data_IF_526253731598
#
_entry.id   IF_526253731598
#
_cell.length_a   1.000
_cell.length_b   1.000
_cell.length_c   1.000
_cell.angle_alpha   90.00
_cell.angle_beta   90.00
_cell.angle_gamma   90.00
#
_symmetry.space_group_name_H-M   'P 1'
#
loop_
_entity.id
_entity.type
_entity.pdbx_description
1 polymer ?
#
# COMPACT_ATOMS: atom_id res chain seq x y z
N UNK A 1 -25.37 19.70 38.80
CA UNK A 1 -25.58 20.84 38.69
C UNK A 1 -24.22 21.87 37.90
N UNK A 2 -22.82 21.60 38.01
CA UNK A 2 -21.97 22.55 37.67
C UNK A 2 -21.34 22.06 36.29
N UNK A 3 -21.99 21.09 35.65
CA UNK A 3 -21.55 20.82 34.11
C UNK A 3 -22.72 21.71 32.98
N UNK A 4 -24.09 21.68 33.82
CA UNK A 4 -25.38 22.60 32.67
C UNK A 4 -24.62 23.98 32.80
N UNK A 5 -23.92 24.69 33.64
CA UNK A 5 -23.61 25.64 33.19
C UNK A 5 -22.61 26.33 32.01
N UNK A 6 -21.62 25.24 31.90
CA UNK A 6 -20.44 25.61 30.93
C UNK A 6 -20.88 25.11 29.18
N UNK A 7 -22.08 24.47 29.88
CA UNK A 7 -23.38 24.46 28.05
C UNK A 7 -23.62 25.48 27.48
N UNK A 8 -24.17 26.01 28.97
CA UNK A 8 -25.16 27.99 28.53
C UNK A 8 -24.24 28.61 28.34
N UNK A 9 -22.74 28.52 29.09
CA UNK A 9 -21.84 29.85 28.45
C UNK A 9 -21.29 29.91 27.45
N UNK A 10 -21.21 28.63 26.53
CA UNK A 10 -20.67 28.15 25.23
C UNK A 10 -21.92 28.63 24.14
N UNK A 11 -22.79 28.54 24.29
CA UNK A 11 -24.18 28.72 23.66
C UNK A 11 -24.14 30.08 23.33
N UNK A 12 -23.95 30.71 24.19
CA UNK A 12 -24.31 32.50 24.66
C UNK A 12 -23.14 32.93 24.26
N UNK A 13 -22.00 32.64 24.22
CA UNK A 13 -20.79 33.20 23.06
C UNK A 13 -20.78 32.78 21.74
N UNK A 14 -21.62 32.04 21.24
CA UNK A 14 -21.75 31.80 20.03
C UNK A 14 -23.27 32.61 19.45
N UNK A 15 -23.98 33.60 20.41
CA UNK A 15 -25.09 34.16 19.94
C UNK A 15 -24.46 35.49 19.83
N UNK A 16 -23.41 36.00 20.87
CA UNK A 16 -22.93 37.47 20.54
C UNK A 16 -22.20 37.30 19.43
N UNK A 17 -21.49 36.44 18.38
CA UNK A 17 -20.67 36.22 17.58
C UNK A 17 -21.58 36.90 16.82
N UNK A 18 -22.92 36.27 16.55
CA UNK A 18 -23.80 36.45 14.78
C UNK A 18 -24.40 38.02 14.86
N UNK A 19 -24.55 38.94 16.27
CA UNK A 19 -25.05 40.24 15.75
C UNK A 19 -23.71 40.79 15.15
N UNK A 20 -22.55 40.59 14.93
CA UNK A 20 -21.80 41.86 14.60
C UNK A 20 -20.99 41.47 13.41
N UNK A 21 -21.91 40.69 12.25
CA UNK A 21 -21.43 40.91 10.93
C UNK A 21 -22.56 41.81 10.29
N UNK A 22 -22.06 43.14 10.16
CA UNK A 22 -22.50 44.05 8.99
C UNK A 22 -21.73 43.61 7.83
N UNK A 23 -22.71 43.67 6.68
CA UNK A 23 -22.61 42.96 5.34
C UNK A 23 -21.08 43.81 4.73
N UNK A 24 -19.97 43.25 4.85
CA UNK A 24 -19.39 43.82 3.82
C UNK A 24 -19.65 45.01 3.00
N UNK A 25 -19.57 45.99 2.70
CA UNK A 25 -19.31 47.22 1.62
C UNK A 25 -18.49 46.49 0.26
N UNK A 26 -19.11 45.35 -0.02
CA UNK A 26 -19.10 44.79 -1.65
C UNK A 26 -18.04 46.28 -2.92
N UNK A 27 -18.79 47.40 -2.56
CA UNK A 27 -17.95 48.19 -3.19
C UNK A 27 -16.58 48.72 -3.50
N UNK A 28 -16.09 48.93 -2.21
CA UNK A 28 -14.29 48.85 -1.83
C UNK A 28 -13.57 47.56 -2.56
N UNK A 29 -14.09 46.44 -2.47
CA UNK A 29 -13.30 45.25 -3.09
C UNK A 29 -13.67 45.04 -4.58
N UNK A 30 -14.19 46.15 -5.47
CA UNK A 30 -14.58 46.44 -6.49
C UNK A 30 -13.66 47.61 -7.12
N UNK A 31 -13.08 48.13 -6.14
CA UNK A 31 -11.90 49.21 -6.49
C UNK A 31 -10.47 48.82 -6.11
N UNK A 32 -10.40 48.08 -6.11
CA UNK A 32 -8.69 47.61 -5.53
C UNK A 32 -8.23 46.02 -6.07
N UNK A 33 -9.41 46.04 -7.12
CA UNK A 33 -9.00 44.53 -8.10
C UNK A 33 -8.88 44.66 -9.61
N UNK A 34 -9.40 46.08 -9.81
CA UNK A 34 -9.44 46.70 -11.21
C UNK A 34 -8.23 46.80 -12.36
N UNK A 35 -7.03 46.71 -11.32
CA UNK A 35 -6.06 46.57 -12.23
C UNK A 35 -5.01 45.46 -11.24
N UNK A 36 -4.98 44.68 -11.89
CA UNK A 36 -3.60 43.49 -11.75
C UNK A 36 -2.93 44.33 -12.05
N UNK A 37 -1.38 44.28 -11.65
CA UNK A 37 -0.20 44.37 -11.55
C UNK A 37 0.10 43.51 -13.02
N UNK A 38 0.79 43.94 -14.34
CA UNK A 38 1.26 43.53 -15.14
C UNK A 38 2.18 42.70 -14.88
N UNK A 39 2.73 41.45 -14.80
CA UNK A 39 3.48 40.48 -14.81
C UNK A 39 4.32 41.12 -16.14
N UNK A 40 5.69 41.34 -15.72
CA UNK A 40 6.63 41.87 -16.74
C UNK A 40 6.73 40.58 -17.19
N UNK A 41 6.78 39.51 -18.67
CA UNK A 41 7.35 38.79 -18.90
C UNK A 41 8.80 39.22 -18.80
N UNK A 42 9.58 38.67 -18.04
CA UNK A 42 11.11 39.04 -17.99
C UNK A 42 11.50 37.90 -18.65
N UNK A 43 12.09 37.89 -20.14
CA UNK A 43 12.56 37.26 -20.64
C UNK A 43 13.59 35.96 -19.51
N UNK A 44 13.21 34.89 -20.31
CA UNK A 44 13.69 33.32 -19.67
C UNK A 44 15.14 33.93 -20.16
N UNK A 45 15.80 33.97 -18.84
CA UNK A 45 17.78 34.20 -19.68
C UNK A 45 17.75 32.65 -20.16
N UNK A 46 18.25 32.18 -21.21
CA UNK A 46 18.86 31.48 -21.70
C UNK A 46 19.75 30.72 -20.63
N UNK A 47 18.71 29.48 -20.12
CA UNK A 47 20.49 29.03 -19.08
C UNK A 47 21.44 28.87 -19.60
N UNK A 48 22.90 29.67 -19.39
CA UNK A 48 24.75 29.47 -20.02
C UNK A 48 24.49 28.33 -19.53
N UNK A 49 24.45 27.35 -20.57
CA UNK A 49 25.33 25.97 -20.22
C UNK A 49 26.62 25.76 -19.03
N UNK A 50 25.96 26.01 -17.98
CA UNK A 50 27.50 25.85 -17.11
C UNK A 50 28.01 24.78 -17.35
N UNK A 51 29.27 24.63 -17.20
CA UNK A 51 30.10 23.79 -16.59
C UNK A 51 29.71 22.55 -15.56
N UNK A 52 29.64 21.62 -15.93
CA UNK A 52 29.22 20.05 -15.48
C UNK A 52 29.86 20.49 -14.19
N UNK A 53 28.70 20.59 -12.68
CA UNK A 53 29.51 20.91 -11.31
C UNK A 53 29.87 19.97 -10.90
N UNK A 54 31.27 19.93 -11.52
CA UNK A 54 32.67 19.01 -11.09
C UNK A 54 31.77 17.65 -10.62
N UNK A 55 30.92 17.12 -10.71
CA UNK A 55 30.81 15.45 -10.83
C UNK A 55 31.15 14.37 -11.55
N UNK A 56 31.62 13.33 -11.03
CA UNK A 56 32.19 12.55 -12.11
C UNK A 56 31.55 12.11 -13.28
N UNK A 57 31.96 11.62 -14.53
CA UNK A 57 30.94 11.32 -15.67
C UNK A 57 30.58 10.22 -15.39
N UNK A 58 28.95 9.85 -15.74
CA UNK A 58 28.00 9.12 -15.88
C UNK A 58 28.57 7.52 -15.88
N UNK A 59 29.03 7.35 -16.76
CA UNK A 59 29.35 6.14 -17.53
C UNK A 59 30.88 5.49 -16.79
N UNK A 60 31.65 6.62 -16.32
CA UNK A 60 32.51 6.32 -15.05
C UNK A 60 32.46 5.48 -13.90
N UNK A 61 31.11 5.95 -13.20
CA UNK A 61 30.74 5.32 -12.01
C UNK A 61 29.73 3.69 -11.91
N UNK A 62 29.38 3.64 -13.33
CA UNK A 62 28.71 2.12 -13.58
C UNK A 62 29.09 1.18 -14.05
N UNK A 63 30.69 1.48 -14.60
CA UNK A 63 31.50 0.55 -15.24
C UNK A 63 31.04 -0.65 -14.35
N UNK A 64 31.20 -1.15 -13.34
CA UNK A 64 31.11 -2.79 -12.86
C UNK A 64 29.55 -2.69 -12.23
N UNK A 65 28.82 -2.03 -12.80
CA UNK A 65 27.17 -2.51 -12.43
C UNK A 65 26.55 -2.98 -13.00
N UNK A 66 25.97 -3.87 -12.86
CA UNK A 66 24.62 -4.26 -13.62
C UNK A 66 23.67 -3.58 -14.00
N UNK A 67 23.34 -3.69 -15.13
CA UNK A 67 22.43 -2.95 -15.78
C UNK A 67 20.80 -3.40 -16.07
N UNK A 68 19.57 -2.88 -15.00
CA UNK A 68 18.62 -3.61 -15.03
C UNK A 68 17.45 -2.32 -15.16
N UNK A 69 17.09 -2.43 -16.52
CA UNK A 69 15.94 -1.24 -17.57
C UNK A 69 14.67 -1.26 -16.96
N UNK A 70 13.56 -0.11 -17.07
CA UNK A 70 12.78 -0.19 -16.67
C UNK A 70 12.11 1.26 -16.36
N UNK A 71 10.71 0.77 -15.72
CA UNK A 71 10.03 2.27 -15.25
C UNK A 71 11.56 3.41 -15.04
N UNK A 72 11.99 2.82 -14.09
CA UNK A 72 13.37 3.20 -13.61
C UNK A 72 14.13 2.18 -13.39
N UNK A 73 15.69 2.96 -14.75
CA UNK A 73 17.02 2.29 -14.41
C UNK A 73 17.67 2.18 -13.61
N UNK A 74 18.01 0.95 -13.42
CA UNK A 74 18.78 0.23 -11.78
C UNK A 74 19.88 0.33 -12.66
N UNK A 75 21.49 0.28 -11.63
CA UNK A 75 22.73 -0.02 -11.56
C UNK A 75 22.98 -0.51 -9.98
N UNK A 76 23.07 -2.02 -10.15
CA UNK A 76 23.32 -2.33 -9.07
C UNK A 76 24.79 -3.23 -9.28
N UNK A 77 25.36 -3.18 -8.02
CA UNK A 77 26.80 -4.32 -7.26
C UNK A 77 26.31 -4.73 -5.85
N UNK A 78 26.12 -5.97 -6.38
CA UNK A 78 25.82 -7.07 -4.96
C UNK A 78 27.29 -7.13 -4.55
N UNK A 79 28.51 -6.89 -5.15
CA UNK A 79 29.68 -7.07 -4.27
C UNK A 79 29.64 -6.25 -3.33
N UNK A 80 29.69 -4.51 -3.74
CA UNK A 80 29.76 -3.29 -2.80
C UNK A 80 28.34 -3.01 -2.40
N UNK A 81 27.30 -3.79 -2.13
CA UNK A 81 26.47 -2.89 -1.55
C UNK A 81 25.57 -2.14 -2.34
N UNK A 82 25.67 -1.74 -3.16
CA UNK A 82 25.36 -0.47 -3.74
C UNK A 82 24.31 -0.40 -4.86
N UNK A 83 23.40 0.49 -4.80
CA UNK A 83 22.58 0.90 -6.02
C UNK A 83 22.17 1.78 -6.36
N UNK A 84 22.07 2.23 -8.09
CA UNK A 84 21.79 3.85 -8.06
C UNK A 84 20.98 3.49 -9.10
N UNK A 85 19.89 4.69 -9.05
CA UNK A 85 18.72 4.76 -9.84
C UNK A 85 19.26 6.05 -10.61
N UNK A 86 18.86 5.81 -11.97
CA UNK A 86 19.01 6.76 -13.46
C UNK A 86 17.67 7.80 -13.62
N UNK A 87 17.68 8.70 -13.33
CA UNK A 87 16.35 9.73 -13.94
C UNK A 87 16.70 10.54 -14.69
N UNK A 88 15.79 10.77 -15.74
CA UNK A 88 16.10 11.77 -16.65
C UNK A 88 14.91 13.21 -16.33
N UNK A 89 14.54 14.08 -16.70
CA UNK A 89 14.14 15.37 -16.72
C UNK A 89 12.38 15.19 -16.38
N UNK A 90 12.10 14.43 -17.47
CA UNK A 90 10.73 13.80 -17.69
C UNK A 90 10.07 13.28 -16.22
N UNK A 91 10.59 12.38 -15.56
CA UNK A 91 10.75 11.85 -13.93
C UNK A 91 10.26 12.16 -13.36
N UNK A 92 10.89 13.55 -13.20
CA UNK A 92 10.79 14.50 -12.30
C UNK A 92 9.70 15.20 -11.88
N UNK A 93 8.91 15.43 -10.80
CA UNK A 93 7.63 15.68 -10.57
C UNK A 93 6.85 15.32 -11.57
N UNK A 94 6.54 14.10 -11.71
CA UNK A 94 5.56 13.20 -12.62
C UNK A 94 5.35 11.90 -10.87
N UNK A 95 4.00 11.97 -11.19
CA UNK A 95 3.44 11.11 -9.83
C UNK A 95 3.01 9.58 -10.15
N UNK A 96 4.02 8.92 -9.44
CA UNK A 96 4.24 7.62 -9.24
C UNK A 96 3.15 7.06 -7.54
N UNK A 97 2.92 5.58 -7.64
CA UNK A 97 2.92 5.03 -6.80
C UNK A 97 3.51 4.42 -5.78
N UNK A 98 3.76 4.22 -4.92
CA UNK A 98 5.00 3.63 -3.78
C UNK A 98 3.83 2.82 -3.01
N UNK A 99 4.59 1.34 -2.68
CA UNK A 99 3.43 0.03 -2.30
C UNK A 99 4.79 -0.63 -1.34
N UNK A 100 4.66 -0.36 -0.32
CA UNK A 100 5.82 -1.12 1.14
C UNK A 100 5.17 -2.71 1.41
N UNK A 101 5.71 -3.36 1.05
CA UNK A 101 5.43 -4.81 1.82
C UNK A 101 6.37 -5.28 2.80
N UNK A 102 6.17 -5.88 3.65
CA UNK A 102 6.88 -6.92 4.72
C UNK A 102 6.86 -8.19 4.18
N UNK A 103 8.22 -8.60 3.63
CA UNK A 103 8.32 -9.54 2.85
C UNK A 103 8.67 -10.91 4.32
N UNK A 104 9.48 -10.66 4.92
CA UNK A 104 9.74 -11.95 6.12
C UNK A 104 9.21 -10.54 7.73
N UNK A 105 9.03 -10.95 8.48
CA UNK A 105 9.04 -10.66 10.25
C UNK A 105 9.80 -11.44 11.31
N UNK A 106 9.39 -11.20 11.80
CA UNK A 106 9.54 -11.97 13.83
C UNK A 106 8.61 -12.55 13.71
N UNK A 107 7.35 -12.65 13.26
CA UNK A 107 6.38 -13.89 13.83
C UNK A 107 5.63 -13.84 14.78
N UNK A 108 6.16 -12.56 15.86
CA UNK A 108 5.49 -12.16 17.04
C UNK A 108 4.56 -10.95 16.80
N UNK A 109 5.74 -9.91 16.57
CA UNK A 109 5.21 -8.64 16.14
C UNK A 109 5.14 -8.12 14.96
N UNK A 110 5.45 -8.47 14.18
CA UNK A 110 5.23 -8.48 12.98
C UNK A 110 5.51 -9.40 11.67
N UNK A 111 4.66 -9.33 11.40
CA UNK A 111 4.53 -10.67 10.35
C UNK A 111 4.29 -10.52 8.67
N UNK A 112 4.29 -11.63 8.06
CA UNK A 112 5.29 -12.10 6.94
C UNK A 112 3.89 -11.78 5.94
N UNK A 113 4.41 -11.07 4.91
CA UNK A 113 3.31 -10.69 3.79
C UNK A 113 2.43 -9.81 4.31
N UNK A 114 2.65 -8.56 5.00
CA UNK A 114 1.67 -7.39 5.55
C UNK A 114 1.86 -6.22 4.67
N UNK A 115 1.20 -6.01 3.58
CA UNK A 115 0.86 -4.89 3.27
C UNK A 115 0.69 -3.21 4.39
N UNK A 116 1.90 -2.28 4.15
CA UNK A 116 2.60 -1.46 5.28
C UNK A 116 1.61 0.03 4.79
N UNK A 117 2.26 0.23 3.47
CA UNK A 117 2.16 1.63 3.13
C UNK A 117 1.48 1.32 1.36
N UNK A 118 1.02 2.25 1.13
CA UNK A 118 0.59 3.11 0.04
C UNK A 118 0.68 4.42 0.18
N UNK A 119 1.44 4.99 -0.94
CA UNK A 119 1.50 6.48 -1.24
C UNK A 119 1.66 6.80 -2.49
N UNK A 120 1.44 7.94 -3.21
CA UNK A 120 1.58 8.78 -4.65
C UNK A 120 2.41 9.51 -4.18
N UNK A 121 3.83 9.54 -4.67
CA UNK A 121 5.10 9.90 -4.91
C UNK A 121 5.42 11.33 -5.73
N UNK A 122 6.42 12.01 -5.51
CA UNK A 122 7.45 12.24 -7.42
C UNK A 122 8.80 12.02 -6.46
N UNK A 123 9.69 11.98 -7.69
CA UNK A 123 11.20 12.95 -7.40
C UNK A 123 11.37 14.54 -7.87
N UNK A 124 11.35 14.96 -6.62
CA UNK A 124 11.94 16.54 -6.87
C UNK A 124 12.89 16.94 -6.40
N UNK A 125 13.54 17.69 -7.58
CA UNK A 125 15.03 17.75 -7.32
C UNK A 125 14.97 19.39 -6.50
N UNK A 126 16.16 19.10 -5.57
CA UNK A 126 16.77 20.39 -4.57
C UNK A 126 17.88 20.51 -5.00
N UNK A 127 18.28 21.35 -5.82
CA UNK A 127 20.25 21.44 -5.86
C UNK A 127 20.88 20.17 -6.48
N UNK A 128 21.75 19.50 -5.64
CA UNK A 128 22.22 18.50 -6.19
C UNK A 128 21.58 17.07 -5.09
N UNK A 129 20.64 17.07 -5.02
CA UNK A 129 19.65 16.06 -4.51
C UNK A 129 18.53 15.88 -4.88
N UNK A 130 17.30 14.29 -4.85
CA UNK A 130 16.84 14.21 -5.35
C UNK A 130 15.81 13.56 -4.40
N UNK A 131 14.70 14.42 -4.03
CA UNK A 131 13.41 14.19 -2.76
C UNK A 131 12.34 12.96 -3.13
N UNK A 132 12.73 11.93 -2.60
CA UNK A 132 10.82 11.61 -3.29
C UNK A 132 10.23 11.93 -2.08
N UNK A 133 9.46 12.66 -2.36
CA UNK A 133 8.16 13.51 -1.92
C UNK A 133 6.33 12.78 -1.73
N UNK A 134 6.20 12.16 -0.91
CA UNK A 134 4.43 11.69 -0.64
C UNK A 134 3.82 12.61 -0.99
N UNK A 135 2.74 12.93 -1.90
CA UNK A 135 1.80 14.56 -2.41
C UNK A 135 0.40 13.74 -1.42
N UNK A 136 0.32 14.95 -0.60
CA UNK A 136 -0.90 15.19 0.14
C UNK A 136 -1.96 15.12 -1.08
N UNK A 137 -2.81 14.01 -0.70
CA UNK A 137 -4.21 13.82 -1.85
C UNK A 137 -5.45 14.03 -0.99
N UNK A 138 -5.20 14.03 0.24
CA UNK A 138 -6.22 14.19 1.26
C UNK A 138 -6.98 15.63 1.12
N UNK A 139 -6.49 16.39 0.65
CA UNK A 139 -6.95 17.75 0.32
C UNK A 139 -6.76 18.37 -1.32
N UNK A 140 -7.94 18.65 -1.64
CA UNK A 140 -7.93 18.58 -3.09
C UNK A 140 -9.09 20.44 -3.41
N UNK A 141 -8.80 20.71 -4.44
CA UNK A 141 -9.76 21.90 -5.18
C UNK A 141 -9.08 21.80 -6.88
N UNK A 142 -10.19 22.12 -7.27
CA UNK A 142 -10.39 22.74 -8.56
C UNK A 142 -9.13 23.69 -8.91
N UNK A 143 -8.18 22.96 -9.80
CA UNK A 143 -7.13 23.90 -10.38
C UNK A 143 -7.08 25.75 -10.57
N UNK A 144 -8.10 25.24 -11.17
CA UNK A 144 -8.59 27.01 -11.23
C UNK A 144 -9.25 27.61 -10.89
N UNK A 145 -9.49 27.18 -9.36
CA UNK A 145 -10.50 27.68 -8.25
C UNK A 145 -9.01 28.80 -7.43
N UNK A 146 -9.41 29.74 -6.81
CA UNK A 146 -8.98 30.66 -6.12
C UNK A 146 -8.39 29.82 -4.80
N UNK A 147 -9.61 29.05 -4.13
CA UNK A 147 -9.24 28.39 -2.79
C UNK A 147 -7.91 27.19 -3.09
N UNK A 148 -7.82 26.90 -4.67
CA UNK A 148 -6.74 25.88 -4.66
C UNK A 148 -5.55 26.46 -4.02
N UNK A 149 -5.17 27.66 -4.38
CA UNK A 149 -3.80 28.27 -3.73
C UNK A 149 -4.00 28.07 -2.14
N UNK A 150 -4.65 27.86 -1.57
CA UNK A 150 -5.32 28.20 -0.31
C UNK A 150 -4.81 27.21 0.02
N UNK A 151 -5.24 25.65 -0.66
CA UNK A 151 -4.87 24.25 -0.21
C UNK A 151 -3.34 24.54 -0.15
N UNK A 152 -2.79 24.42 -1.30
CA UNK A 152 -1.28 24.67 -1.30
C UNK A 152 -0.72 25.04 -0.49
N UNK A 153 -0.99 26.65 -0.12
CA UNK A 153 -0.48 27.21 1.19
C UNK A 153 -0.86 26.49 2.52
N UNK A 154 -1.97 25.86 2.49
CA UNK A 154 -1.83 25.08 4.08
C UNK A 154 -1.72 23.44 4.46
N UNK A 155 -1.44 23.06 3.51
CA UNK A 155 -1.46 21.18 3.07
C UNK A 155 0.07 21.05 2.37
N UNK A 156 0.82 20.88 3.48
CA UNK A 156 2.22 20.49 3.21
C UNK A 156 2.21 18.96 2.26
N UNK A 157 2.89 18.94 1.16
CA UNK A 157 3.90 17.38 0.99
C UNK A 157 4.85 16.82 2.23
N UNK A 158 5.04 16.01 2.19
CA UNK A 158 6.30 14.97 3.01
C UNK A 158 7.42 14.31 2.35
N UNK A 159 8.44 14.90 2.56
CA UNK A 159 9.74 14.16 2.20
C UNK A 159 9.85 12.92 2.85
N UNK A 160 9.73 11.95 2.20
CA UNK A 160 10.44 10.70 2.91
C UNK A 160 11.66 10.30 3.02
N UNK A 161 12.32 10.48 2.04
CA UNK A 161 13.87 10.23 1.83
C UNK A 161 14.75 11.19 0.82
N UNK A 162 15.89 11.06 0.90
CA UNK A 162 16.08 12.41 -0.11
C UNK A 162 17.71 11.07 -0.75
N UNK A 163 18.06 11.11 -1.90
CA UNK A 163 19.20 10.69 -2.59
C UNK A 163 20.33 11.95 -3.21
N UNK A 164 21.94 11.54 -2.84
CA UNK A 164 22.44 12.56 -3.64
C UNK A 164 22.20 12.05 -4.95
N UNK A 165 22.44 13.26 -6.57
CA UNK A 165 23.01 13.26 -7.31
C UNK A 165 24.58 12.88 -7.06
N UNK A 166 25.09 11.85 -8.19
CA UNK A 166 25.89 11.52 -8.05
C UNK A 166 26.92 11.67 -9.09
N UNK A 167 26.37 11.96 -10.53
CA UNK A 167 26.62 11.90 -11.93
C UNK A 167 26.41 13.13 -12.18
N UNK A 168 27.35 13.47 -13.24
CA UNK A 168 26.56 14.38 -14.85
C UNK A 168 25.64 13.58 -15.57
N UNK A 169 24.92 14.64 -16.14
CA UNK A 169 24.20 13.68 -16.34
C UNK A 169 25.17 12.97 -17.85
N UNK A 170 24.43 11.47 -18.62
CA UNK A 170 24.64 11.08 -19.41
C UNK A 170 24.91 11.90 -20.57
N UNK A 171 25.44 11.74 -21.61
CA UNK A 171 25.02 12.47 -23.15
C UNK A 171 24.24 12.38 -23.69
N UNK A 172 23.85 10.62 -23.89
CA UNK A 172 23.32 10.38 -24.95
C UNK A 172 21.57 10.41 -24.53
N UNK A 173 21.50 10.34 -22.92
CA UNK A 173 20.30 9.49 -22.69
C UNK A 173 19.55 10.66 -21.56
N UNK A 174 20.26 11.96 -21.21
CA UNK A 174 20.56 13.07 -20.54
C UNK A 174 20.08 12.51 -19.10
N UNK A 175 20.12 11.15 -18.46
CA UNK A 175 19.97 10.37 -17.50
C UNK A 175 21.04 10.47 -16.23
N UNK A 176 20.79 11.50 -15.06
CA UNK A 176 21.87 11.35 -13.97
C UNK A 176 21.40 10.19 -13.01
N UNK A 177 22.63 9.95 -12.67
CA UNK A 177 22.34 9.12 -11.21
C UNK A 177 22.25 9.43 -9.65
N UNK A 178 21.36 8.94 -9.06
CA UNK A 178 21.22 9.30 -7.86
C UNK A 178 21.89 7.99 -6.49
N UNK A 179 22.23 8.72 -5.67
CA UNK A 179 22.40 7.40 -4.75
C UNK A 179 21.42 6.95 -4.28
N UNK A 180 21.01 5.93 -4.86
CA UNK A 180 18.98 5.01 -3.97
C UNK A 180 19.38 4.40 -2.80
N UNK A 181 21.13 4.06 -2.02
CA UNK A 181 21.37 3.43 -1.01
C UNK A 181 20.63 4.29 0.13
N UNK A 182 21.05 5.38 0.00
CA UNK A 182 20.71 6.80 1.13
C UNK A 182 19.44 6.58 1.11
N UNK A 183 18.42 6.32 -0.37
CA UNK A 183 16.98 6.84 -0.41
C UNK A 183 16.51 5.87 0.50
N UNK A 184 16.79 4.53 0.39
CA UNK A 184 15.78 3.42 0.55
C UNK A 184 16.73 2.34 1.12
N UNK A 185 17.61 2.26 2.02
CA UNK A 185 18.30 1.57 2.79
C UNK A 185 17.93 2.42 4.46
N UNK A 186 16.72 2.42 5.03
CA UNK A 186 16.53 3.09 6.51
C UNK A 186 15.31 2.68 6.65
N UNK A 187 14.79 3.11 7.79
CA UNK A 187 13.81 2.71 8.45
C UNK A 187 12.23 3.26 7.98
N UNK A 188 12.16 2.97 6.95
CA UNK A 188 10.72 3.31 6.02
C UNK A 188 9.62 2.31 6.64
N UNK A 189 9.58 1.75 7.33
CA UNK A 189 8.61 1.40 8.37
C UNK A 189 7.97 1.80 9.40
N UNK A 190 9.13 2.72 10.13
CA UNK A 190 8.82 3.13 12.01
C UNK A 190 8.87 2.57 12.63
N UNK A 191 9.52 1.02 12.23
CA UNK A 191 9.98 0.34 13.69
C UNK A 191 10.73 1.02 14.15
N UNK A 192 10.92 1.54 14.78
CA UNK A 192 12.38 2.51 15.25
C UNK A 192 11.51 2.93 16.39
N UNK A 193 10.44 3.65 15.54
CA UNK A 193 9.13 4.64 16.32
C UNK A 193 7.98 3.75 17.42
N UNK A 194 7.92 2.42 16.91
CA UNK A 194 6.64 1.44 17.54
C UNK A 194 6.97 1.35 18.74
N UNK A 195 6.47 0.18 19.36
CA UNK A 195 6.88 -0.29 20.77
C UNK A 195 7.55 0.20 21.51
N UNK A 196 7.25 1.58 21.56
CA UNK A 196 8.00 2.96 22.66
C UNK A 196 9.82 2.87 22.12
N UNK A 197 10.03 2.45 20.26
CA UNK A 197 11.61 2.84 20.40
C UNK A 197 12.57 1.78 20.70
N UNK A 198 11.81 0.61 21.10
CA UNK A 198 12.67 -0.40 21.56
C UNK A 198 13.28 -0.81 20.83
N UNK A 199 13.46 -1.39 19.60
CA UNK A 199 14.31 -1.49 18.52
C UNK A 199 14.88 -0.37 17.68
N UNK A 200 16.16 -0.16 17.35
CA UNK A 200 16.77 1.28 16.43
C UNK A 200 17.13 0.32 15.19
N UNK A 201 16.88 1.38 14.24
CA UNK A 201 17.61 0.76 12.88
C UNK A 201 19.00 0.83 12.97
N UNK A 202 19.44 -0.36 11.89
CA UNK A 202 20.78 -0.47 11.96
C UNK A 202 21.51 -0.78 10.40
N UNK A 203 21.34 0.40 10.22
CA UNK A 203 22.15 1.04 8.91
C UNK A 203 23.15 -0.04 8.21
N UNK A 204 24.19 0.20 9.39
CA UNK A 204 25.63 -0.73 9.05
C UNK A 204 25.82 -2.14 8.56
N UNK A 205 24.55 -3.00 8.86
CA UNK A 205 24.04 -4.13 8.98
C UNK A 205 22.86 -4.56 8.08
N UNK A 206 22.69 -3.45 7.39
CA UNK A 206 21.21 -3.56 6.50
C UNK A 206 21.81 -3.68 5.00
N UNK A 207 21.15 -4.12 4.15
CA UNK A 207 21.91 -4.55 2.90
C UNK A 207 20.30 -4.42 1.43
N UNK A 208 20.82 -4.50 0.59
CA UNK A 208 20.05 -4.17 -0.76
C UNK A 208 19.42 -6.03 -0.68
N UNK A 209 18.55 -6.55 -1.21
CA UNK A 209 18.28 -8.06 -1.03
C UNK A 209 18.11 -8.85 -2.53
N UNK A 210 17.14 -7.16 -3.67
CA UNK A 210 16.98 -7.89 -4.86
C UNK A 210 16.37 -6.82 -5.39
N UNK A 211 16.55 -5.96 -6.47
CA UNK A 211 15.74 -5.06 -7.61
C UNK A 211 16.07 -6.10 -8.84
N UNK A 212 14.09 -5.59 -9.37
CA UNK A 212 14.20 -5.75 -11.00
C UNK A 212 13.30 -4.53 -11.34
N UNK A 213 13.15 -4.50 -12.41
CA UNK A 213 12.86 -3.34 -12.88
C UNK A 213 12.26 -3.53 -14.33
N UNK A 214 10.67 -2.82 -14.81
CA UNK A 214 9.52 -3.70 -15.39
C UNK A 214 9.27 -2.00 -15.99
N UNK A 215 8.71 -1.90 -17.48
CA UNK A 215 8.05 -1.43 -18.43
C UNK A 215 7.17 -0.16 -17.39
N UNK A 216 6.54 -1.05 -16.57
CA UNK A 216 5.75 0.29 -15.48
C UNK A 216 5.92 -0.02 -14.28
N UNK A 217 6.59 -0.54 -13.40
CA UNK A 217 7.13 -0.88 -12.02
C UNK A 217 8.36 -1.08 -11.70
N UNK A 218 9.23 -0.70 -10.77
CA UNK A 218 10.43 -0.71 -10.49
C UNK A 218 10.24 -2.00 -8.79
N UNK A 219 11.06 -2.53 -8.52
CA UNK A 219 10.83 -4.11 -7.43
C UNK A 219 12.06 -3.32 -6.58
N UNK A 220 12.06 -2.93 -5.56
CA UNK A 220 13.12 -3.29 -4.44
C UNK A 220 12.90 -3.42 -3.26
N UNK A 221 13.89 -4.43 -3.27
CA UNK A 221 13.95 -5.43 -1.45
C UNK A 221 15.51 -4.79 -0.82
N UNK A 222 14.90 -4.69 0.50
CA UNK A 222 15.67 -4.36 1.48
C UNK A 222 16.00 -5.39 2.66
N UNK A 223 16.80 -5.78 3.06
CA UNK A 223 17.14 -6.39 4.30
C UNK A 223 17.45 -5.72 4.97
N UNK A 224 16.46 -5.36 6.15
CA UNK A 224 16.40 -4.41 7.27
C UNK A 224 16.94 -5.23 8.59
N UNK A 225 17.61 -4.34 9.70
CA UNK A 225 18.46 -4.92 10.35
C UNK A 225 18.29 -3.93 11.79
N UNK A 226 17.77 -4.45 13.30
CA UNK A 226 17.06 -3.91 13.94
C UNK A 226 17.81 -4.44 15.02
N UNK A 227 18.11 -3.35 16.20
CA UNK A 227 18.94 -3.72 17.21
C UNK A 227 18.26 -3.04 18.93
N UNK A 228 18.01 -3.75 19.36
CA UNK A 228 17.83 -3.80 20.85
C UNK A 228 18.89 -3.61 22.20
N UNK A 229 18.81 -2.32 22.68
CA UNK A 229 19.68 -2.83 24.16
C UNK A 229 19.26 -3.16 24.80
N UNK A 230 17.56 -3.53 25.09
CA UNK A 230 16.83 -4.39 26.26
C UNK A 230 16.23 -5.27 25.54
N UNK A 231 16.21 -6.14 26.64
CA UNK A 231 15.57 -7.93 26.34
C UNK A 231 13.90 -7.23 25.98
N UNK A 232 13.74 -7.52 24.59
CA UNK A 232 12.49 -7.57 24.45
C UNK A 232 11.15 -8.70 24.52
N UNK A 233 11.59 -10.15 25.13
CA UNK A 233 10.98 -11.05 25.58
C UNK A 233 10.45 -11.70 24.07
N UNK A 234 10.82 -11.50 22.92
CA UNK A 234 10.73 -11.95 22.16
C UNK A 234 10.75 -13.52 22.28
N UNK A 235 9.93 -14.57 21.82
CA UNK A 235 10.42 -15.90 22.22
C UNK A 235 10.67 -16.39 20.74
N UNK A 236 10.42 -15.67 19.51
CA UNK A 236 10.30 -16.30 18.42
C UNK A 236 11.56 -15.66 17.31
N UNK A 237 12.56 -15.04 17.80
CA UNK A 237 13.84 -14.62 17.73
C UNK A 237 14.70 -15.52 18.86
N UNK A 238 15.48 -16.59 18.12
CA UNK A 238 16.94 -16.99 18.88
C UNK A 238 17.48 -15.80 19.85
N UNK A 239 17.72 -14.49 19.06
CA UNK A 239 18.28 -13.30 20.42
C UNK A 239 17.53 -11.99 20.17
N UNK A 240 16.35 -11.68 20.84
CA UNK A 240 15.80 -10.60 20.98
C UNK A 240 16.27 -9.17 20.60
N UNK A 241 17.84 -9.21 20.96
CA UNK A 241 18.37 -8.00 20.74
C UNK A 241 18.64 -7.68 19.07
N UNK A 242 17.90 -8.66 18.50
CA UNK A 242 18.79 -8.69 16.85
C UNK A 242 17.40 -9.36 16.05
N UNK A 243 16.99 -8.07 15.27
CA UNK A 243 15.60 -8.72 14.54
C UNK A 243 15.96 -8.44 12.91
N UNK A 244 15.71 -8.75 12.44
CA UNK A 244 15.75 -8.93 10.43
C UNK A 244 14.34 -8.92 10.35
N UNK A 245 14.60 -8.13 8.90
CA UNK A 245 13.28 -7.94 8.21
C UNK A 245 13.29 -7.83 6.53
N UNK A 246 12.73 -8.31 5.91
CA UNK A 246 13.08 -8.12 4.22
C UNK A 246 11.73 -7.03 3.81
N UNK A 247 11.70 -5.94 3.42
CA UNK A 247 11.17 -5.38 3.02
C UNK A 247 10.95 -5.50 1.50
N UNK A 248 9.72 -5.08 0.93
CA UNK A 248 9.72 -5.42 -0.43
C UNK A 248 9.04 -4.09 -1.15
N UNK A 249 9.23 -2.70 -1.81
CA UNK A 249 9.22 -2.13 -2.29
C UNK A 249 8.61 -1.83 -3.59
N UNK A 250 7.52 -2.05 -4.12
CA UNK A 250 7.04 -1.49 -5.58
C UNK A 250 7.01 -0.21 -5.51
N UNK A 251 7.70 0.27 -7.07
CA UNK A 251 7.30 1.96 -7.15
C UNK A 251 6.93 1.84 -8.76
N UNK A 252 5.70 2.25 -8.92
CA UNK A 252 4.79 1.77 -10.04
C UNK A 252 4.27 3.25 -11.03
N UNK A 253 3.93 3.30 -11.90
CA UNK A 253 3.20 4.31 -12.54
C UNK A 253 1.72 4.48 -11.73
N UNK A 254 1.24 5.50 -12.28
CA UNK A 254 -0.46 5.80 -11.86
C UNK A 254 -1.01 4.66 -12.83
N UNK A 255 -2.07 4.08 -12.98
CA UNK A 255 -3.00 3.63 -13.80
C UNK A 255 -3.91 4.53 -14.66
N UNK A 256 -3.25 4.42 -16.36
CA UNK A 256 -4.06 5.73 -16.99
C UNK A 256 -4.92 5.04 -17.80
N UNK A 257 -6.02 4.27 -17.14
CA UNK A 257 -7.17 3.52 -18.00
C UNK A 257 -8.16 4.41 -17.68
N UNK A 258 -9.37 4.06 -18.21
CA UNK A 258 -10.72 5.18 -18.16
C UNK A 258 -11.28 4.55 -16.97
N UNK A 259 -10.83 4.05 -15.96
CA UNK A 259 -11.56 3.88 -14.79
C UNK A 259 -12.67 4.61 -14.26
N UNK A 260 -13.89 5.11 -13.98
CA UNK A 260 -14.95 5.83 -13.27
C UNK A 260 -14.93 5.60 -12.11
N UNK A 261 -14.79 6.59 -11.00
CA UNK A 261 -14.83 6.43 -9.89
C UNK A 261 -16.21 6.66 -9.49
N UNK A 262 -16.55 5.67 -8.74
CA UNK A 262 -17.86 5.87 -8.05
C UNK A 262 -17.87 6.62 -6.64
N UNK A 263 -18.98 7.52 -6.54
CA UNK A 263 -19.16 7.74 -4.76
C UNK A 263 -19.63 6.46 -4.02
N UNK A 264 -19.19 6.58 -3.02
CA UNK A 264 -20.10 5.63 -2.18
C UNK A 264 -21.80 6.18 -1.40
N UNK A 265 -22.50 5.44 -1.11
CA UNK A 265 -23.81 5.56 -0.49
C UNK A 265 -23.72 5.01 1.14
N UNK A 266 -24.55 6.01 2.15
CA UNK A 266 -24.20 5.63 3.40
C UNK A 266 -24.37 4.91 3.70
N UNK A 267 -25.85 4.07 2.96
CA UNK A 267 -26.53 2.52 3.11
C UNK A 267 -25.74 1.69 2.99
N UNK A 268 -24.89 1.32 2.36
CA UNK A 268 -23.67 0.84 2.18
C UNK A 268 -22.59 0.73 2.61
N UNK A 269 -22.08 -0.35 3.50
CA UNK A 269 -20.80 -0.22 3.71
C UNK A 269 -19.75 -0.60 2.66
N UNK A 270 -18.72 0.07 2.44
CA UNK A 270 -17.63 0.26 1.20
C UNK A 270 -16.35 0.33 2.01
N UNK A 271 -15.31 -0.36 1.61
CA UNK A 271 -13.50 0.24 1.52
C UNK A 271 -14.05 1.27 0.83
N UNK A 272 -13.88 2.77 1.39
CA UNK A 272 -13.35 3.79 0.58
C UNK A 272 -12.31 4.77 0.48
N UNK A 273 -11.71 4.90 -0.85
CA UNK A 273 -10.47 6.56 -0.97
C UNK A 273 -11.40 7.74 -0.34
N UNK A 274 -10.92 8.19 0.90
CA UNK A 274 -11.57 9.51 1.01
C UNK A 274 -10.63 10.68 0.89
N UNK A 275 -11.18 12.04 0.28
CA UNK A 275 -10.55 13.18 0.58
C UNK A 275 -11.47 14.06 0.94
N UNK A 276 -10.82 15.43 1.25
CA UNK A 276 -11.92 16.50 1.08
C UNK A 276 -11.21 17.69 0.09
N UNK A 277 -13.07 17.83 -0.34
CA UNK A 277 -12.88 18.64 -1.58
C UNK A 277 -13.19 20.22 -1.32
N UNK A 278 -12.76 21.16 -1.23
CA UNK A 278 -13.24 22.47 -1.17
C UNK A 278 -13.35 23.09 -1.97
N UNK A 279 -13.14 22.94 -3.46
CA UNK A 279 -13.56 23.67 -4.81
C UNK A 279 -14.81 24.47 -4.25
N UNK A 280 -15.99 23.99 -4.25
CA UNK A 280 -16.97 24.53 -3.30
C UNK A 280 -17.19 24.77 -1.92
N UNK A 281 -17.40 25.84 -1.37
CA UNK A 281 -17.82 26.48 -0.09
C UNK A 281 -19.41 25.92 0.41
N UNK A 282 -20.26 26.13 -0.49
CA UNK A 282 -21.77 25.57 -0.49
C UNK A 282 -22.37 24.11 -0.12
N UNK A 283 -21.25 23.41 0.23
CA UNK A 283 -21.47 22.14 0.01
C UNK A 283 -21.66 21.78 1.61
N UNK A 284 -22.63 21.52 2.30
CA UNK A 284 -22.70 20.87 3.63
C UNK A 284 -21.28 19.99 4.45
N UNK A 285 -20.90 19.59 3.33
CA UNK A 285 -19.32 18.53 3.98
C UNK A 285 -18.67 18.87 2.52
N UNK A 286 -16.94 18.67 2.77
CA UNK A 286 -16.19 18.41 2.00
C UNK A 286 -15.71 17.19 1.55
N UNK A 287 -15.78 16.74 2.37
CA UNK A 287 -15.73 15.03 2.20
C UNK A 287 -16.70 14.59 0.74
N UNK A 288 -15.20 13.70 -0.11
CA UNK A 288 -16.07 12.90 -0.94
C UNK A 288 -15.12 11.35 -0.69
N UNK A 289 -16.02 10.71 -0.94
CA UNK A 289 -15.57 9.18 -0.62
C UNK A 289 -16.19 8.21 -2.18
N UNK A 290 -14.97 7.85 -2.60
CA UNK A 290 -15.10 6.78 -3.80
C UNK A 290 -15.29 5.25 -3.14
N UNK A 291 -16.05 4.52 -3.80
CA UNK A 291 -16.08 3.15 -3.25
C UNK A 291 -14.44 2.23 -3.75
N UNK A 292 -14.04 1.95 -3.10
CA UNK A 292 -12.74 1.09 -3.86
C UNK A 292 -13.17 -0.23 -4.39
N UNK A 293 -12.91 -0.53 -5.70
CA UNK A 293 -13.76 -1.29 -6.53
C UNK A 293 -12.69 -1.70 -7.72
N UNK A 294 -12.85 -2.62 -8.49
CA UNK A 294 -12.00 -3.61 -9.20
C UNK A 294 -12.56 -3.03 -10.64
N UNK A 295 -11.65 -2.17 -11.77
CA UNK A 295 -11.86 -1.81 -13.06
C UNK A 295 -12.41 -2.96 -13.85
N UNK A 296 -13.87 -3.60 -13.47
CA UNK A 296 -14.77 -4.92 -14.43
C UNK A 296 -14.58 -4.26 -15.55
N UNK A 297 -14.61 -4.02 -16.77
CA UNK A 297 -15.23 -4.03 -17.96
C UNK A 297 -15.53 -5.13 -18.54
N UNK A 298 -16.92 -5.31 -19.42
CA UNK A 298 -17.38 -6.53 -20.05
C UNK A 298 -16.38 -6.71 -21.56
N UNK A 299 -16.00 -7.07 -21.47
CA UNK A 299 -15.04 -7.66 -23.21
C UNK A 299 -16.39 -7.66 -24.31
N UNK A 300 -17.61 -7.66 -24.26
CA UNK A 300 -18.79 -7.80 -24.77
C UNK A 300 -19.72 -6.94 -24.28
N UNK A 301 -19.50 -5.72 -24.41
CA UNK A 301 -20.53 -4.62 -23.51
C UNK A 301 -22.42 -5.31 -23.76
N UNK A 302 -22.69 -5.17 -25.12
CA UNK A 302 -24.17 -5.65 -25.63
C UNK A 302 -24.69 -7.58 -25.06
N UNK A 303 -23.74 -7.91 -24.40
CA UNK A 303 -23.79 -8.84 -24.60
C UNK A 303 -24.63 -9.06 -22.23
N UNK A 304 -25.92 -10.02 -22.07
CA UNK A 304 -26.23 -9.45 -20.31
C UNK A 304 -25.27 -10.37 -19.47
N UNK A 305 -24.18 -11.31 -20.14
CA UNK A 305 -23.15 -11.67 -19.18
C UNK A 305 -22.13 -12.29 -20.59
N UNK A 306 -20.89 -11.55 -19.95
CA UNK A 306 -19.40 -11.14 -20.66
C UNK A 306 -18.64 -12.00 -19.61
N UNK A 307 -17.23 -12.30 -20.39
CA UNK A 307 -15.94 -12.26 -19.06
C UNK A 307 -15.61 -10.32 -19.46
N UNK A 308 -14.97 -10.28 -18.33
CA UNK A 308 -14.48 -8.67 -18.33
C UNK A 308 -12.69 -8.94 -19.20
N UNK A 309 -12.65 -7.82 -19.90
CA UNK A 309 -11.36 -7.40 -20.88
C UNK A 309 -10.24 -7.70 -19.91
N UNK A 310 -9.93 -7.15 -18.52
CA UNK A 310 -9.26 -7.67 -17.56
C UNK A 310 -9.60 -8.38 -16.59
N UNK A 311 -9.44 -9.92 -16.29
CA UNK A 311 -9.74 -10.74 -15.28
C UNK A 311 -9.20 -10.03 -13.75
N UNK A 312 -9.46 -10.46 -12.93
CA UNK A 312 -8.83 -10.41 -11.42
C UNK A 312 -8.10 -11.71 -11.20
N UNK A 313 -7.09 -11.65 -11.21
CA UNK A 313 -6.26 -13.20 -10.63
C UNK A 313 -5.57 -13.25 -9.30
N UNK A 314 -5.99 -13.94 -9.39
CA UNK A 314 -5.17 -14.14 -8.09
C UNK A 314 -4.54 -15.62 -7.96
N UNK A 315 -3.29 -15.50 -7.34
CA UNK A 315 -1.95 -16.43 -7.40
C UNK A 315 -1.62 -17.26 -6.03
N UNK A 316 -1.47 -17.97 -5.77
CA UNK A 316 -2.16 -19.13 -4.92
C UNK A 316 -0.32 -19.27 -4.24
N UNK A 317 0.10 -18.72 -3.68
CA UNK A 317 1.44 -18.56 -3.39
C UNK A 317 1.82 -20.16 -2.88
N UNK A 318 3.27 -20.63 -3.32
CA UNK A 318 4.08 -21.86 -2.95
C UNK A 318 4.11 -22.11 -1.41
N UNK A 319 3.68 -21.18 -1.14
CA UNK A 319 3.94 -21.46 0.59
C UNK A 319 2.31 -22.11 0.94
N UNK A 320 1.26 -22.35 0.33
CA UNK A 320 0.08 -22.47 0.81
C UNK A 320 0.50 -24.52 0.64
N UNK A 321 0.73 -25.12 1.80
CA UNK A 321 0.41 -26.44 1.75
C UNK A 321 -0.85 -27.41 1.24
N UNK A 322 0.15 -28.22 -0.04
CA UNK A 322 -0.82 -28.48 -1.31
C UNK A 322 -2.31 -29.41 -1.08
N UNK A 323 -1.97 -29.66 0.14
CA UNK A 323 -3.54 -30.43 0.74
C UNK A 323 -4.54 -29.22 0.92
N UNK A 324 -4.25 -28.17 1.05
CA UNK A 324 -5.21 -27.05 1.23
C UNK A 324 -5.53 -26.20 0.05
N UNK A 325 -4.54 -26.22 -1.35
CA UNK A 325 -4.73 -25.32 -2.55
C UNK A 325 -5.72 -25.53 -3.24
N UNK A 326 -6.55 -27.14 -2.91
CA UNK A 326 -8.27 -27.29 -3.96
C UNK A 326 -8.60 -26.20 -2.85
N UNK A 327 -9.43 -26.54 -1.53
CA UNK A 327 -10.45 -25.49 -1.22
C UNK A 327 -9.95 -24.00 -0.99
N UNK A 328 -9.00 -23.58 -0.92
CA UNK A 328 -8.42 -22.24 -1.14
C UNK A 328 -8.99 -21.94 -2.59
N UNK A 329 -8.10 -22.25 -3.52
CA UNK A 329 -8.81 -22.05 -5.02
C UNK A 329 -10.20 -22.04 -5.25
N UNK A 330 -11.34 -22.86 -4.50
CA UNK A 330 -12.84 -23.15 -4.66
C UNK A 330 -13.10 -21.96 -3.99
N UNK A 331 -12.71 -21.77 -2.73
CA UNK A 331 -13.50 -20.49 -1.98
C UNK A 331 -13.31 -19.04 -2.22
N UNK A 332 -12.09 -18.88 -3.75
CA UNK A 332 -12.05 -17.74 -4.42
C UNK A 332 -12.82 -17.75 -5.24
N UNK A 333 -12.63 -18.86 -6.11
CA UNK A 333 -13.61 -19.20 -7.41
C UNK A 333 -14.97 -18.47 -7.24
N UNK A 334 -15.77 -19.30 -6.10
CA UNK A 334 -17.45 -19.09 -5.49
C UNK A 334 -17.87 -17.64 -5.63
N UNK A 335 -16.72 -16.56 -5.51
CA UNK A 335 -16.98 -15.46 -6.26
C UNK A 335 -17.15 -14.81 -7.37
N UNK A 336 -16.91 -15.58 -8.46
CA UNK A 336 -17.54 -15.49 -9.74
C UNK A 336 -19.30 -15.66 -9.90
N UNK A 337 -19.93 -16.48 -8.93
CA UNK A 337 -21.74 -17.00 -8.55
C UNK A 337 -21.92 -15.46 -8.14
N UNK A 338 -21.26 -14.60 -7.40
CA UNK A 338 -21.62 -13.13 -7.26
C UNK A 338 -21.56 -11.98 -8.29
N UNK A 339 -20.05 -12.23 -9.09
CA UNK A 339 -19.52 -11.78 -10.38
C UNK A 339 -20.94 -11.91 -11.35
N UNK A 340 -21.78 -13.07 -11.51
CA UNK A 340 -22.28 -13.39 -12.67
C UNK A 340 -23.81 -12.91 -12.30
N UNK A 341 -24.42 -12.45 -11.46
CA UNK A 341 -25.56 -12.02 -10.90
C UNK A 341 -25.21 -10.28 -11.66
N UNK A 342 -24.62 -9.47 -12.03
CA UNK A 342 -23.96 -8.55 -11.95
C UNK A 342 -23.59 -8.57 -13.43
N UNK A 343 -23.44 -9.29 -14.26
CA UNK A 343 -23.25 -9.76 -15.69
C UNK A 343 -21.84 -10.21 -16.08
N UNK A 344 -20.87 -10.58 -15.49
CA UNK A 344 -19.48 -10.87 -15.63
C UNK A 344 -19.14 -12.38 -15.17
N UNK A 345 -18.62 -13.15 -16.06
CA UNK A 345 -18.54 -14.49 -15.96
C UNK A 345 -16.90 -14.49 -16.01
N UNK A 346 -16.53 -15.40 -15.14
CA UNK A 346 -14.63 -15.41 -15.41
C UNK A 346 -13.89 -14.54 -15.25
N UNK A 347 -14.95 -13.76 -14.05
CA UNK A 347 -14.33 -12.27 -13.13
C UNK A 347 -13.45 -12.92 -12.76
N UNK A 348 -12.93 -13.69 -11.89
CA UNK A 348 -12.03 -14.08 -11.22
C UNK A 348 -11.74 -14.93 -11.25
N UNK A 349 -10.11 -15.10 -11.67
CA UNK A 349 -9.31 -16.81 -12.09
C UNK A 349 -7.89 -16.72 -10.84
N UNK A 350 -8.10 -17.84 -10.73
CA UNK A 350 -6.84 -18.46 -9.86
C UNK A 350 -6.13 -18.97 -10.07
N UNK A 351 -4.72 -18.83 -10.00
CA UNK A 351 -3.27 -19.77 -10.97
C UNK A 351 -2.33 -20.06 -9.43
N UNK A 352 -1.86 -20.65 -9.62
CA UNK A 352 -0.53 -21.53 -8.64
C UNK A 352 0.48 -20.76 -8.93
N UNK A 353 1.24 -20.07 -8.37
CA UNK A 353 2.70 -19.61 -8.42
C UNK A 353 3.73 -20.71 -8.29
N UNK A 354 4.41 -20.47 -9.58
CA UNK A 354 5.65 -21.54 -10.00
C UNK A 354 6.65 -21.41 -8.99
N UNK A 355 7.20 -22.78 -8.24
CA UNK A 355 8.20 -22.47 -7.89
C UNK A 355 9.66 -21.68 -8.05
N UNK A 356 9.78 -21.69 -9.81
CA UNK A 356 10.58 -21.06 -10.33
C UNK A 356 10.22 -19.44 -10.82
N UNK A 357 9.37 -18.85 -9.88
CA UNK A 357 9.05 -17.59 -10.30
C UNK A 357 9.78 -16.59 -10.13
N UNK A 358 9.56 -15.85 -10.86
CA UNK A 358 11.08 -14.58 -10.79
C UNK A 358 10.81 -13.00 -10.00
N UNK A 359 9.34 -13.24 -9.38
CA UNK A 359 8.67 -12.24 -9.18
C UNK A 359 8.30 -12.47 -7.78
N UNK A 360 7.76 -11.46 -6.80
CA UNK A 360 7.90 -11.59 -5.61
C UNK A 360 6.35 -11.28 -5.32
N UNK A 361 5.90 -11.84 -4.08
CA UNK A 361 4.39 -11.89 -3.63
C UNK A 361 3.95 -10.50 -2.55
N UNK A 362 4.96 -9.65 -2.81
CA UNK A 362 4.95 -7.97 -2.72
C UNK A 362 4.87 -7.26 -4.00
N UNK A 363 4.97 -8.01 -5.15
CA UNK A 363 5.02 -7.09 -6.53
C UNK A 363 3.40 -6.95 -6.70
N UNK A 364 3.26 -5.53 -6.45
CA UNK A 364 1.15 -4.75 -7.13
C UNK A 364 1.15 -5.51 -8.11
N UNK A 365 1.69 -6.08 -9.13
CA UNK A 365 1.10 -6.46 -10.33
C UNK A 365 0.26 -7.69 -9.79
N UNK A 366 0.58 -8.28 -8.83
CA UNK A 366 0.30 -10.00 -8.48
C UNK A 366 -0.80 -10.03 -7.30
N UNK A 367 -2.15 -10.15 -7.82
CA UNK A 367 -2.85 -10.55 -6.24
C UNK A 367 -2.19 -11.74 -5.51
N UNK A 368 -1.92 -11.57 -4.32
CA UNK A 368 -1.46 -13.09 -3.71
C UNK A 368 -2.19 -13.23 -2.47
N UNK A 369 -2.36 -14.86 -2.70
CA UNK A 369 -3.17 -15.86 -1.16
C UNK A 369 -2.13 -16.64 -0.61
N UNK A 370 -1.69 -16.18 0.08
CA UNK A 370 -0.25 -16.32 0.97
C UNK A 370 -1.00 -17.25 2.27
N UNK A 371 0.12 -18.37 2.85
CA UNK A 371 0.39 -18.93 4.02
C UNK A 371 1.25 -18.09 4.84
N UNK A 372 0.89 -18.12 6.16
CA UNK A 372 1.77 -17.63 7.35
C UNK A 372 1.60 -18.58 8.36
N UNK A 373 3.11 -18.70 8.90
CA UNK A 373 3.45 -18.93 10.12
C UNK A 373 3.17 -17.97 11.31
N UNK A 374 2.24 -17.89 12.49
CA UNK A 374 2.48 -16.63 13.48
C UNK A 374 2.13 -17.96 14.90
N UNK A 375 2.49 -17.80 15.62
CA UNK A 375 2.44 -18.91 16.48
C UNK A 375 1.28 -18.11 17.47
N UNK A 376 0.61 -18.92 17.68
CA UNK A 376 -1.13 -18.79 18.88
C UNK A 376 -1.82 -17.56 18.11
N UNK A 377 -2.06 -17.04 16.94
CA UNK A 377 -2.51 -16.40 16.20
C UNK A 377 -3.36 -16.95 14.94
N UNK A 378 -4.51 -17.28 15.41
CA UNK A 378 -5.23 -17.49 14.51
C UNK A 378 -6.25 -16.57 13.63
N UNK A 379 -6.19 -16.22 12.21
CA UNK A 379 -6.35 -15.36 11.51
C UNK A 379 -6.55 -15.54 10.10
N UNK A 380 -7.38 -14.78 9.35
CA UNK A 380 -7.40 -14.44 7.86
C UNK A 380 -7.35 -12.92 7.46
N UNK A 381 -6.54 -12.07 7.04
CA UNK A 381 -6.93 -10.69 6.19
C UNK A 381 -6.55 -10.63 5.19
N UNK A 382 -7.36 -9.94 4.32
CA UNK A 382 -6.99 -9.41 3.05
C UNK A 382 -7.33 -8.04 2.68
N UNK A 383 -5.92 -7.72 3.13
CA UNK A 383 -5.96 -5.56 2.52
C UNK A 383 -6.32 -5.57 1.33
N UNK A 384 -6.54 -4.62 0.64
CA UNK A 384 -6.22 -3.97 -1.02
C UNK A 384 -5.26 -3.02 -0.52
N UNK A 385 -5.08 -2.58 -1.98
CA UNK A 385 -4.63 -1.14 -2.90
C UNK A 385 -5.52 -0.56 -3.41
N UNK A 386 -6.07 0.68 -3.26
CA UNK A 386 -6.20 1.44 -3.86
C UNK A 386 -5.84 3.08 -4.66
N UNK A 387 -6.01 3.09 -6.12
CA UNK A 387 -5.56 4.82 -6.33
C UNK A 387 -6.00 5.53 -5.54
N UNK A 388 -5.35 6.66 -5.05
CA UNK A 388 -5.45 7.35 -3.77
C UNK A 388 -5.97 8.82 -4.78
N UNK A 389 -6.33 8.36 -5.95
CA UNK A 389 -7.00 9.38 -6.78
C UNK A 389 -8.75 9.13 -7.20
N UNK A 390 -9.10 7.70 -7.62
CA UNK A 390 -10.15 7.19 -7.90
C UNK A 390 -10.90 6.32 -7.15
N UNK A 391 -10.21 5.46 -6.21
CA UNK A 391 -10.79 4.56 -5.43
C UNK A 391 -10.82 3.08 -6.61
N UNK A 392 -9.97 2.99 -7.31
CA UNK A 392 -9.57 2.01 -8.13
C UNK A 392 -8.57 0.91 -7.43
N UNK A 393 -9.14 -0.49 -7.32
CA UNK A 393 -8.29 -1.52 -6.80
C UNK A 393 -7.49 -2.03 -7.73
N UNK A 394 -6.32 -1.92 -7.54
CA UNK A 394 -4.81 -2.36 -8.35
C UNK A 394 -3.99 -3.24 -7.75
N UNK A 395 -4.20 -3.59 -6.44
CA UNK A 395 -3.09 -4.93 -5.83
C UNK A 395 -4.48 -5.14 -4.58
N UNK A 396 -4.08 -6.70 -4.34
CA UNK A 396 -4.73 -6.89 -2.80
C UNK A 396 -4.30 -8.28 -2.12
N UNK A 397 -3.44 -8.29 -1.67
CA UNK A 397 -3.22 -9.87 -0.77
C UNK A 397 -3.94 -10.08 0.40
N UNK A 398 -3.93 -11.54 0.68
CA UNK A 398 -4.74 -12.30 1.16
C UNK A 398 -3.81 -13.40 2.48
N UNK A 399 -3.73 -12.94 3.22
CA UNK A 399 -2.74 -14.03 4.35
C UNK A 399 -4.06 -14.82 5.20
N UNK A 400 -3.39 -15.94 5.43
CA UNK A 400 -4.00 -17.34 6.51
C UNK A 400 -3.09 -17.63 7.12
N UNK A 401 -3.86 -17.83 7.76
CA UNK A 401 -2.41 -18.34 9.16
C UNK A 401 -2.36 -19.96 9.42
N UNK A 402 -1.60 -20.33 9.79
CA UNK A 402 -1.52 -21.98 9.91
C UNK A 402 -2.41 -22.10 11.06
N UNK A 403 -2.47 -21.37 11.66
CA UNK A 403 -3.01 -21.58 12.95
C UNK A 403 -4.25 -21.18 13.12
N UNK A 404 -4.90 -20.98 12.12
CA UNK A 404 -6.23 -20.39 11.62
C UNK A 404 -7.15 -22.16 11.61
N UNK A 405 -6.56 -23.02 10.76
CA UNK A 405 -6.63 -24.21 10.33
C UNK A 405 -6.69 -25.01 11.66
N UNK A 406 -5.63 -25.40 12.19
CA UNK A 406 -5.26 -25.57 14.07
C UNK A 406 -6.62 -25.33 14.63
N UNK A 407 -7.21 -24.33 14.77
CA UNK A 407 -8.41 -23.57 16.15
C UNK A 407 -9.60 -24.34 15.41
N UNK A 408 -9.53 -24.34 14.01
CA UNK A 408 -11.15 -24.72 13.30
C UNK A 408 -10.91 -26.37 13.50
N UNK A 409 -9.80 -27.08 13.08
CA UNK A 409 -9.98 -28.36 13.77
C UNK A 409 -9.81 -28.67 15.37
N UNK A 410 -9.51 -28.18 16.17
CA UNK A 410 -9.76 -28.10 17.47
C UNK A 410 -11.27 -28.05 18.11
N UNK A 411 -11.71 -26.86 17.13
CA UNK A 411 -13.27 -26.61 17.46
C UNK A 411 -13.93 -27.84 16.74
N UNK A 412 -13.88 -28.48 16.04
CA UNK A 412 -14.42 -29.04 15.17
C UNK A 412 -14.56 -30.65 16.05
N UNK A 413 -13.37 -30.98 16.91
CA UNK A 413 -13.22 -32.38 16.96
C UNK A 413 -13.71 -31.78 18.92
N UNK A 414 -13.37 -30.30 19.15
CA UNK A 414 -14.34 -30.00 20.62
C UNK A 414 -16.19 -30.19 20.08
N UNK A 415 -16.72 -29.73 19.37
CA UNK A 415 -18.01 -29.70 19.24
C UNK A 415 -18.54 -29.94 18.29
N UNK A 416 -18.04 -30.75 17.31
CA UNK A 416 -18.84 -31.87 16.06
C UNK A 416 -18.82 -32.91 16.57
N UNK A 417 -17.32 -33.90 16.47
CA UNK A 417 -17.44 -35.12 16.73
C UNK A 417 -17.99 -35.73 17.95
N UNK A 418 -18.73 -36.74 17.54
CA UNK A 418 -19.36 -37.41 18.40
C UNK A 418 -17.87 -38.66 19.48
N UNK A 419 -18.23 -38.76 20.68
CA UNK A 419 -17.08 -39.32 21.39
C UNK A 419 -16.66 -40.40 21.14
N UNK A 420 -17.67 -41.30 20.00
CA UNK A 420 -17.32 -42.25 19.84
C UNK A 420 -16.82 -42.71 18.82
N UNK A 421 -16.21 -41.93 17.94
CA UNK A 421 -15.53 -41.85 16.79
C UNK A 421 -13.83 -42.32 16.89
N UNK A 422 -13.57 -43.46 16.84
CA UNK A 422 -12.18 -44.09 16.86
C UNK A 422 -11.46 -43.57 15.42
N UNK A 423 -11.86 -42.39 14.82
CA UNK A 423 -11.07 -42.20 13.69
C UNK A 423 -10.00 -41.00 14.22
N UNK A 424 -8.76 -41.42 13.34
CA UNK A 424 -7.14 -40.60 13.71
C UNK A 424 -7.32 -39.79 12.63
N UNK A 425 -7.92 -39.51 11.66
CA UNK A 425 -7.75 -38.77 10.36
C UNK A 425 -8.96 -37.88 10.83
N UNK A 426 -8.97 -36.36 11.22
CA UNK A 426 -10.06 -35.39 10.96
C UNK A 426 -10.82 -34.74 9.72
N UNK A 427 -9.47 -35.41 8.65
CA UNK A 427 -9.65 -35.25 7.37
C UNK A 427 -10.92 -36.11 6.47
N UNK A 428 -10.26 -36.96 7.05
CA UNK A 428 -11.53 -38.11 6.02
C UNK A 428 -12.86 -37.94 6.50
N UNK A 429 -13.40 -36.80 6.86
CA UNK A 429 -14.83 -36.43 7.18
C UNK A 429 -15.02 -35.32 5.85
N UNK A 430 -13.84 -34.38 5.53
CA UNK A 430 -14.48 -33.82 4.60
C UNK A 430 -14.16 -34.74 2.60
N UNK A 431 -13.83 -35.81 2.89
CA UNK A 431 -13.89 -36.11 1.84
C UNK A 431 -15.45 -37.42 0.98
N UNK A 432 -16.45 -37.33 2.23
CA UNK A 432 -17.51 -37.85 1.76
C UNK A 432 -18.91 -36.96 2.12
N UNK A 433 -18.97 -36.68 1.25
CA UNK A 433 -19.97 -36.33 0.44
C UNK A 433 -21.52 -36.94 0.33
N UNK A 434 -21.41 -37.62 1.40
CA UNK A 434 -22.49 -38.92 1.49
C UNK A 434 -23.37 -38.65 2.74
N UNK A 435 -24.44 -37.38 2.85
CA UNK A 435 -24.76 -37.48 4.22
C UNK A 435 -26.16 -38.64 4.08
N UNK A 436 -25.60 -39.54 5.39
CA UNK A 436 -26.72 -40.03 6.45
C UNK A 436 -26.94 -39.59 7.59
N UNK A 437 -28.27 -39.11 7.51
CA UNK A 437 -28.55 -38.82 8.69
C UNK A 437 -28.93 -39.67 9.91
N UNK A 438 -28.30 -40.48 10.62
CA UNK A 438 -28.47 -40.77 11.86
C UNK A 438 -28.05 -39.73 12.71
N UNK A 439 -29.25 -39.16 13.52
CA UNK A 439 -28.70 -38.72 14.90
C UNK A 439 -29.29 -39.28 16.10
N UNK A 440 -28.27 -40.13 16.68
CA UNK A 440 -28.75 -40.09 18.44
C UNK A 440 -27.12 -39.90 19.12
N UNK A 441 -27.05 -39.30 19.81
CA UNK A 441 -26.32 -39.07 21.43
C UNK A 441 -24.88 -38.44 20.69
N UNK A 442 -25.18 -37.21 21.25
CA UNK A 442 -23.83 -36.30 20.91
C UNK A 442 -23.64 -35.87 22.55
N UNK A 443 -22.80 -36.29 23.30
CA UNK A 443 -21.74 -36.16 25.06
C UNK A 443 -21.01 -34.64 24.28
N UNK A 444 -20.93 -33.69 25.10
CA UNK A 444 -19.63 -32.91 25.45
C UNK A 444 -18.30 -33.40 25.99
N UNK A 445 -17.42 -33.44 25.23
CA UNK A 445 -15.81 -33.63 25.58
C UNK A 445 -15.26 -32.80 26.72
N UNK A 446 -16.16 -31.47 26.66
CA UNK A 446 -15.83 -30.31 27.08
C UNK A 446 -15.22 -30.27 29.46
N UNK A 447 -16.20 -31.26 29.57
CA UNK A 447 -16.33 -31.65 30.93
C UNK A 447 -15.27 -32.65 31.46
N UNK A 448 -14.56 -33.39 30.76
CA UNK A 448 -13.75 -33.91 31.23
C UNK A 448 -12.41 -34.04 31.83
N UNK A 449 -12.17 -32.69 31.03
CA UNK A 449 -10.39 -32.43 30.90
C UNK A 449 -10.37 -30.96 31.64
N UNK A 450 -10.80 -30.93 32.98
CA UNK A 450 -10.73 -29.95 34.08
C UNK A 450 -10.31 -30.33 35.51
N UNK A 451 -9.98 -31.77 35.52
CA UNK A 451 -9.38 -32.68 36.37
C UNK A 451 -8.28 -33.73 36.14
N UNK A 452 -7.35 -32.83 36.24
CA UNK A 452 -5.62 -33.04 36.08
C UNK A 452 -4.66 -32.03 36.27
#
# INVERSE_FOLDING_TARGET
>A
MRRFSLIIVLLLSSIILADAYEPLDTGFLKKKYNNPPKLEDKPVKKMNKSKPNGLPEFNNIIKDFEYIPGLFDLYWSKEKNKFYIALDSMQLDTIYLANLTRKSGDAMYYDAGSMLWEFPFIFQRLANAIQLVHINTSFRADSESAIHRSIKNNFSNSIISVGKIISSPNTETGKFLIDANEMFIKDLTYVSQQRQGTYQFDKKNSSIGDLQSYPKNTEIQINAHFISRKWTGSFTLPDSHSMMHTYHISLSSVPDDNFTPRLSDDRIGYFTTIYQDYTSTLKETPYIRYINKWNLQKKYPNQAISEPIEPIIYWLENTIPEEFRPAVREGVLAWNHAFEKIGFKNAVIVKQMPDDATWHPGDARYNTIRWIVQPGSGYAVGPSRANPFTGELYDADIRISADFTRAFYREFDEFVLPVTAENDNPLALWDDHNHDHNHDNKQCKYAMNQSN
#
